data_IF_801714751920
#
_entry.id   IF_801714751920
#
_cell.length_a   1.000
_cell.length_b   1.000
_cell.length_c   1.000
_cell.angle_alpha   90.00
_cell.angle_beta   90.00
_cell.angle_gamma   90.00
#
_symmetry.space_group_name_H-M   'P 1'
#
loop_
_entity.id
_entity.type
_entity.pdbx_description
1 polymer ?
#
# COMPACT_ATOMS: atom_id res chain seq x y z
N UNK A 1 -18.95 2.55 -10.32
CA UNK A 1 -19.04 1.34 -9.18
C UNK A 1 -18.41 2.72 -8.02
N UNK A 2 -18.89 3.14 -7.13
CA UNK A 2 -18.45 3.56 -5.87
C UNK A 2 -17.43 2.44 -5.60
N UNK A 3 -16.41 2.74 -5.60
CA UNK A 3 -15.17 1.71 -4.75
C UNK A 3 -15.90 2.50 -3.31
N UNK A 4 -16.08 1.56 -2.45
CA UNK A 4 -16.25 1.82 -0.92
C UNK A 4 -14.55 2.19 -0.26
N UNK A 5 -13.46 1.71 -0.67
CA UNK A 5 -11.96 2.27 -0.61
C UNK A 5 -12.13 3.46 -1.26
N UNK A 6 -12.61 3.96 -2.03
CA UNK A 6 -12.47 5.37 -2.55
C UNK A 6 -13.24 6.20 -1.75
N UNK A 7 -14.17 6.15 -1.50
CA UNK A 7 -14.93 7.12 0.03
C UNK A 7 -13.92 6.97 0.92
N UNK A 8 -13.64 5.91 1.48
CA UNK A 8 -12.48 5.80 2.74
C UNK A 8 -11.12 6.27 2.58
N UNK A 9 -10.77 6.41 1.26
CA UNK A 9 -9.47 7.31 0.59
C UNK A 9 -9.89 8.31 1.04
N UNK A 10 -11.04 8.85 0.26
CA UNK A 10 -11.03 10.39 0.81
C UNK A 10 -11.32 10.90 1.97
N UNK A 11 -12.30 10.05 2.75
CA UNK A 11 -12.63 10.35 4.36
C UNK A 11 -11.20 10.09 5.41
N UNK A 12 -10.18 9.47 5.65
CA UNK A 12 -8.85 9.37 6.17
C UNK A 12 -8.20 10.39 5.87
N UNK A 13 -7.97 11.06 4.35
CA UNK A 13 -7.14 12.17 4.02
C UNK A 13 -8.00 13.32 4.67
N UNK A 14 -9.16 13.34 4.75
CA UNK A 14 -9.66 14.51 5.16
C UNK A 14 -9.36 14.61 6.99
N UNK A 15 -9.56 13.58 7.51
CA UNK A 15 -9.72 13.01 9.03
C UNK A 15 -8.33 12.79 9.33
N UNK A 16 -7.13 12.91 8.68
CA UNK A 16 -5.69 13.02 8.93
C UNK A 16 -5.18 14.55 8.80
N UNK A 17 -5.70 15.32 7.48
CA UNK A 17 -5.40 16.35 7.30
C UNK A 17 -4.58 16.07 6.31
N UNK A 18 -4.31 15.24 5.55
CA UNK A 18 -3.21 14.56 4.62
C UNK A 18 -2.55 15.93 3.98
N UNK A 19 -3.54 15.96 2.83
CA UNK A 19 -3.21 17.05 1.79
C UNK A 19 -2.60 18.11 2.20
N UNK A 20 -2.96 18.81 3.67
CA UNK A 20 -2.28 19.70 4.54
C UNK A 20 -1.10 19.53 4.85
N UNK A 21 -0.81 18.39 5.93
CA UNK A 21 0.00 18.30 6.96
C UNK A 21 1.52 17.47 6.01
N UNK A 22 1.19 16.29 5.47
CA UNK A 22 1.92 15.87 4.93
C UNK A 22 2.58 15.72 3.52
N UNK A 23 1.50 15.63 2.91
CA UNK A 23 1.71 15.91 1.36
C UNK A 23 2.78 16.81 0.81
N UNK A 24 2.91 17.88 1.45
CA UNK A 24 3.96 18.89 1.21
C UNK A 24 5.15 18.74 1.52
N UNK A 25 5.81 17.87 2.64
CA UNK A 25 6.73 17.19 3.31
C UNK A 25 7.40 16.04 2.26
N UNK A 26 6.62 14.97 1.38
CA UNK A 26 7.26 13.99 1.00
C UNK A 26 7.85 14.22 -0.28
N UNK A 27 7.87 15.35 -1.29
CA UNK A 27 8.76 15.45 -2.19
C UNK A 27 10.03 15.79 -1.53
N UNK A 28 9.98 16.99 -0.52
CA UNK A 28 11.36 17.27 0.13
C UNK A 28 11.93 16.10 0.64
N UNK A 29 11.67 14.77 1.45
CA UNK A 29 12.46 14.08 1.79
C UNK A 29 12.41 12.82 0.80
N UNK A 30 11.88 12.83 -0.77
CA UNK A 30 12.40 12.03 -1.58
C UNK A 30 13.87 11.57 -1.57
N UNK A 31 14.50 12.52 -2.11
CA UNK A 31 16.32 12.21 -1.75
C UNK A 31 16.72 11.39 -0.44
N UNK A 32 16.46 11.83 0.38
CA UNK A 32 17.23 11.17 0.98
C UNK A 32 16.40 9.22 1.74
N UNK A 33 15.13 9.23 1.70
CA UNK A 33 14.49 7.51 0.98
C UNK A 33 15.56 7.09 0.11
N UNK A 34 15.75 7.76 -0.92
CA UNK A 34 15.97 7.23 -2.21
C UNK A 34 17.27 6.72 -2.23
N UNK A 35 17.90 7.64 -1.61
CA UNK A 35 19.60 7.00 -1.25
C UNK A 35 19.62 5.65 -0.41
N UNK A 36 18.23 5.00 -0.06
CA UNK A 36 18.52 4.16 0.82
C UNK A 36 17.92 2.73 -0.28
N UNK A 37 16.99 3.10 -1.05
CA UNK A 37 16.23 2.72 -1.71
C UNK A 37 16.26 1.29 -2.06
N UNK A 38 17.50 0.79 -3.03
CA UNK A 38 18.11 -0.01 -3.10
C UNK A 38 18.25 -1.26 -2.05
N UNK A 39 19.15 -0.94 -0.71
CA UNK A 39 19.39 -1.57 0.44
C UNK A 39 18.00 -2.04 1.03
N UNK A 40 17.27 -1.29 0.73
CA UNK A 40 15.73 -1.15 1.31
C UNK A 40 15.20 -2.71 0.81
N UNK A 41 15.05 -2.51 -0.77
CA UNK A 41 14.30 -3.57 -1.32
C UNK A 41 15.32 -4.92 -1.61
N UNK A 42 16.26 -4.79 -1.45
CA UNK A 42 17.13 -6.25 -1.24
C UNK A 42 16.96 -6.57 0.21
N UNK A 43 16.91 -6.21 1.02
CA UNK A 43 16.82 -6.33 2.09
C UNK A 43 15.50 -7.40 2.10
N UNK A 44 14.94 -6.39 2.20
CA UNK A 44 13.00 -7.20 1.82
C UNK A 44 13.01 -7.78 1.05
N UNK A 45 13.41 -8.46 -0.22
CA UNK A 45 13.48 -9.61 -1.00
C UNK A 45 14.43 -10.93 -0.34
N UNK A 46 15.51 -10.09 0.47
CA UNK A 46 16.22 -11.27 1.33
C UNK A 46 14.76 -11.77 2.29
N UNK A 47 14.61 -10.88 3.08
CA UNK A 47 13.92 -11.39 4.17
C UNK A 47 12.52 -11.95 3.44
N UNK A 48 11.82 -11.87 2.17
CA UNK A 48 10.40 -12.37 1.63
C UNK A 48 11.24 -14.21 1.30
N UNK A 49 12.20 -14.33 0.94
CA UNK A 49 12.61 -15.43 0.62
C UNK A 49 13.02 -16.30 1.61
N UNK A 50 13.07 -15.95 2.77
CA UNK A 50 12.60 -17.31 3.77
C UNK A 50 11.84 -17.44 4.17
N UNK A 51 10.27 -16.96 3.82
CA UNK A 51 9.10 -17.47 3.85
C UNK A 51 9.17 -18.52 2.64
N UNK A 52 8.72 -20.03 2.74
CA UNK A 52 8.63 -21.01 1.71
C UNK A 52 7.61 -20.67 0.73
N UNK A 53 6.51 -19.98 0.87
CA UNK A 53 5.38 -19.63 0.14
C UNK A 53 5.42 -18.47 -0.70
N UNK A 54 6.02 -16.98 -0.33
CA UNK A 54 6.54 -16.44 -0.68
C UNK A 54 7.80 -16.31 -1.77
N UNK A 55 8.64 -17.06 -1.81
CA UNK A 55 9.49 -17.70 -2.03
C UNK A 55 9.13 -18.36 -3.44
N UNK A 56 8.23 -19.32 -3.43
CA UNK A 56 7.32 -19.48 -4.82
C UNK A 56 6.78 -18.96 -5.76
N UNK A 57 6.13 -17.74 -5.14
CA UNK A 57 5.60 -16.86 -5.51
C UNK A 57 6.05 -15.98 -6.40
N UNK A 58 7.37 -15.42 -5.98
CA UNK A 58 8.55 -14.40 -6.58
C UNK A 58 9.48 -15.35 -7.33
N UNK A 59 9.48 -16.45 -7.89
CA UNK A 59 10.42 -17.38 -8.33
C UNK A 59 10.69 -17.13 -9.59
N UNK A 60 11.99 -17.16 -10.59
CA UNK A 60 11.79 -16.55 -11.59
C UNK A 60 11.52 -15.12 -12.08
N UNK A 61 11.15 -14.35 -11.32
CA UNK A 61 11.04 -12.44 -11.07
C UNK A 61 11.37 -11.44 -9.97
N UNK A 62 11.94 -12.53 -9.03
CA UNK A 62 12.64 -11.23 -8.59
C UNK A 62 13.13 -9.97 -8.52
N UNK A 63 14.28 -9.87 -9.98
CA UNK A 63 14.86 -8.80 -10.19
C UNK A 63 13.93 -8.47 -10.69
N UNK A 64 12.58 -8.45 -11.59
CA UNK A 64 12.14 -7.74 -12.56
C UNK A 64 10.91 -6.87 -11.20
N UNK A 65 10.83 -7.71 -10.54
CA UNK A 65 9.61 -7.86 -9.08
C UNK A 65 10.41 -6.38 -8.12
N UNK A 66 11.85 -6.64 -8.14
CA UNK A 66 12.58 -5.56 -7.03
C UNK A 66 12.68 -3.97 -8.09
N UNK A 67 12.59 -4.16 -9.24
CA UNK A 67 12.77 -3.40 -10.68
C UNK A 67 11.06 -2.20 -9.92
N UNK A 68 9.80 -3.04 -10.14
CA UNK A 68 8.38 -2.47 -9.50
C UNK A 68 8.75 -2.21 -8.32
N UNK A 69 8.70 -2.93 -7.26
CA UNK A 69 8.90 -1.96 -5.99
C UNK A 69 9.59 -0.48 -5.45
N UNK A 70 11.14 -0.72 -6.51
CA UNK A 70 11.74 0.42 -6.48
C UNK A 70 10.84 1.84 -6.91
N UNK A 71 9.75 1.27 -8.21
CA UNK A 71 9.14 2.27 -9.02
C UNK A 71 7.95 3.03 -8.10
N UNK A 72 7.25 1.60 -7.66
CA UNK A 72 6.10 2.13 -6.32
C UNK A 72 6.98 2.91 -4.91
N UNK A 73 7.78 2.75 -4.46
CA UNK A 73 8.45 3.73 -3.61
C UNK A 73 8.65 4.82 -3.93
N UNK A 74 9.32 4.88 -5.03
CA UNK A 74 9.60 6.46 -5.64
C UNK A 74 8.40 7.30 -5.85
N UNK A 75 7.45 6.39 -6.33
CA UNK A 75 6.05 7.19 -6.34
C UNK A 75 5.26 7.63 -5.03
N UNK A 76 5.65 7.18 -4.25
CA UNK A 76 5.01 7.62 -2.32
C UNK A 76 5.56 8.95 -2.44
N UNK A 77 6.30 9.05 -2.66
CA UNK A 77 6.65 10.58 -2.64
C UNK A 77 6.65 11.85 -3.76
N UNK A 78 5.76 11.53 -4.51
CA UNK A 78 5.53 12.46 -5.94
C UNK A 78 4.85 13.83 -5.23
N UNK A 79 4.10 14.15 -4.91
CA UNK A 79 3.29 14.53 -3.87
C UNK A 79 2.20 15.22 -4.39
N UNK A 80 1.34 14.35 -5.59
CA UNK A 80 0.43 14.39 -5.67
C UNK A 80 -0.38 13.27 -5.48
N UNK A 81 -1.83 13.23 -4.41
CA UNK A 81 -2.26 12.02 -4.20
C UNK A 81 -3.80 12.37 -4.29
N UNK A 82 -4.24 12.72 -5.65
CA UNK A 82 -5.45 12.54 -6.61
C UNK A 82 -5.89 11.30 -6.26
N UNK A 83 -7.10 11.26 -7.42
CA UNK A 83 -7.93 10.49 -8.41
C UNK A 83 -6.81 9.53 -9.09
N UNK A 84 -5.63 10.16 -9.71
CA UNK A 84 -4.68 8.86 -10.32
C UNK A 84 -4.31 8.45 -9.78
N UNK A 85 -3.39 9.01 -8.36
CA UNK A 85 -2.91 8.17 -7.03
C UNK A 85 -3.61 7.21 -6.63
N UNK A 86 -4.84 7.12 -6.36
CA UNK A 86 -5.56 5.84 -5.90
C UNK A 86 -5.98 4.90 -7.19
N UNK A 87 -5.99 5.18 -8.22
CA UNK A 87 -6.16 4.51 -9.39
C UNK A 87 -5.55 3.54 -9.97
N UNK A 88 -3.84 3.93 -9.42
CA UNK A 88 -2.57 3.03 -9.48
C UNK A 88 -2.62 2.10 -8.26
N UNK A 89 -2.77 3.01 -6.95
CA UNK A 89 -2.95 1.95 -5.81
C UNK A 89 -3.46 0.61 -5.86
N UNK A 90 -4.95 1.26 -6.28
CA UNK A 90 -6.17 0.20 -6.41
C UNK A 90 -5.53 -0.69 -7.41
N UNK A 91 -5.01 -0.44 -8.84
CA UNK A 91 -4.97 -1.41 -9.24
C UNK A 91 -3.85 -2.24 -9.23
N UNK A 92 -2.37 -1.91 -7.86
CA UNK A 92 -1.68 -2.52 -7.67
C UNK A 92 -2.42 -3.74 -6.48
N UNK A 93 -3.25 -3.62 -5.86
CA UNK A 93 -4.40 -4.04 -5.32
C UNK A 93 -4.73 -5.40 -6.33
N UNK A 94 -5.52 -4.83 -6.80
CA UNK A 94 -6.22 -5.67 -8.19
C UNK A 94 -4.89 -7.13 -8.56
N UNK A 95 -4.04 -6.36 -8.96
CA UNK A 95 -2.71 -6.98 -9.26
C UNK A 95 -2.34 -8.43 -8.50
N UNK A 96 -2.61 -8.07 -7.03
CA UNK A 96 -1.88 -8.67 -6.01
C UNK A 96 -2.98 -10.07 -6.21
N UNK A 97 -4.45 -9.38 -6.24
CA UNK A 97 -5.74 -10.19 -6.11
C UNK A 97 -5.22 -11.52 -7.08
N UNK A 98 -5.48 -10.76 -8.30
CA UNK A 98 -5.04 -11.88 -9.57
C UNK A 98 -3.74 -13.00 -9.39
N UNK A 99 -2.98 -12.44 -9.02
CA UNK A 99 -1.53 -13.42 -8.51
C UNK A 99 -1.72 -14.27 -7.53
N UNK A 100 -3.01 -13.80 -6.69
CA UNK A 100 -3.68 -14.84 -5.47
C UNK A 100 -2.25 -14.71 -4.25
N UNK A 101 -1.56 -13.44 -4.55
CA UNK A 101 -1.00 -13.48 -3.17
C UNK A 101 -1.91 -12.70 -2.32
N UNK A 102 -1.89 -13.52 -1.00
CA UNK A 102 -2.83 -12.68 0.23
C UNK A 102 -2.22 -11.01 1.03
N UNK A 103 -3.09 -10.27 1.21
CA UNK A 103 -3.08 -9.49 1.72
C UNK A 103 -2.26 -9.19 3.11
N UNK A 104 -2.16 -10.24 3.82
CA UNK A 104 -0.73 -10.25 4.98
C UNK A 104 0.36 -9.77 4.30
N UNK A 105 0.53 -10.09 3.10
CA UNK A 105 1.97 -9.89 2.38
C UNK A 105 2.19 -7.65 2.40
N UNK A 106 0.98 -7.76 1.97
CA UNK A 106 0.82 -5.90 1.81
C UNK A 106 1.66 -5.51 3.17
N UNK A 107 0.73 -6.16 4.35
CA UNK A 107 1.12 -5.48 5.47
C UNK A 107 2.50 -5.72 5.99
N UNK A 108 2.93 -7.12 5.87
CA UNK A 108 4.54 -7.06 6.41
C UNK A 108 5.70 -6.21 5.23
N UNK A 109 5.31 -5.87 4.17
CA UNK A 109 6.30 -5.14 3.17
C UNK A 109 6.05 -3.45 3.38
N UNK A 110 4.46 -3.26 4.21
CA UNK A 110 4.45 -1.79 4.93
C UNK A 110 5.26 -1.51 6.22
N UNK A 111 5.17 -2.66 7.07
CA UNK A 111 5.41 -3.24 8.20
C UNK A 111 6.83 -2.76 8.47
N UNK A 112 7.20 -3.36 7.58
CA UNK A 112 9.34 -3.21 6.98
C UNK A 112 9.38 -1.62 6.26
N UNK A 113 9.06 -1.21 5.55
CA UNK A 113 9.17 0.14 5.16
C UNK A 113 8.82 1.15 6.44
N UNK A 114 8.09 1.41 7.03
CA UNK A 114 7.59 2.11 8.08
C UNK A 114 9.29 2.42 9.24
N UNK A 115 9.56 0.90 9.48
CA UNK A 115 11.17 0.99 10.58
C UNK A 115 12.26 1.32 9.67
N UNK A 116 11.94 1.19 8.38
CA UNK A 116 12.97 1.52 7.29
C UNK A 116 13.12 3.10 6.74
N UNK A 117 12.31 3.64 6.63
CA UNK A 117 11.62 4.96 6.56
C UNK A 117 12.26 5.66 7.67
N UNK A 118 11.75 5.14 9.26
CA UNK A 118 12.05 6.19 10.05
C UNK A 118 13.66 6.02 10.05
N UNK A 119 14.11 4.98 10.08
CA UNK A 119 15.45 5.01 10.55
C UNK A 119 16.04 5.80 9.04
N UNK A 120 15.62 5.75 7.99
CA UNK A 120 16.48 6.92 6.59
C UNK A 120 16.34 8.30 7.38
N UNK A 121 15.47 8.48 7.78
CA UNK A 121 14.15 10.29 7.87
C UNK A 121 14.84 10.50 9.22
N UNK A 122 15.90 10.37 9.91
CA UNK A 122 16.04 10.35 11.92
C UNK A 122 16.56 11.71 11.75
N UNK A 123 17.46 11.85 10.69
CA UNK A 123 18.00 13.60 10.75
C UNK A 123 17.17 14.33 10.07
N UNK A 124 16.08 13.97 9.33
CA UNK A 124 15.29 14.91 8.82
C UNK A 124 13.79 15.56 9.72
N UNK A 125 14.12 14.95 10.96
CA UNK A 125 13.42 14.84 12.03
C UNK A 125 12.05 14.25 12.11
N UNK A 126 10.74 14.55 12.63
CA UNK A 126 9.74 13.90 13.34
C UNK A 126 8.92 14.39 12.27
N UNK A 127 8.89 15.13 11.64
CA UNK A 127 7.58 15.82 10.70
C UNK A 127 7.78 15.21 9.06
N UNK A 128 9.44 14.31 9.02
CA UNK A 128 9.35 13.63 7.66
C UNK A 128 9.00 11.93 7.99
N UNK A 129 9.75 11.92 9.11
CA UNK A 129 9.12 10.33 9.58
C UNK A 129 7.98 10.62 9.98
N UNK A 130 6.55 11.30 10.68
CA UNK A 130 4.82 10.77 10.09
C UNK A 130 4.65 11.21 8.55
N UNK A 131 5.26 12.21 7.74
CA UNK A 131 4.94 12.17 7.01
C UNK A 131 4.77 11.01 5.71
N UNK A 132 6.57 10.15 5.95
CA UNK A 132 6.77 8.65 5.54
C UNK A 132 5.54 7.70 6.24
N UNK A 133 5.37 8.03 7.62
CA UNK A 133 4.20 7.01 7.81
C UNK A 133 2.87 6.95 7.18
N UNK A 134 2.24 7.94 7.52
CA UNK A 134 0.65 8.72 6.86
C UNK A 134 0.61 8.37 5.62
N UNK A 135 1.40 8.36 4.12
CA UNK A 135 1.71 7.84 2.86
C UNK A 135 1.67 6.56 2.90
N UNK A 136 2.68 5.41 3.81
CA UNK A 136 2.31 4.64 3.61
C UNK A 136 1.11 3.58 4.51
N UNK A 137 0.66 4.21 5.57
CA UNK A 137 -0.89 3.91 5.67
C UNK A 137 -1.94 3.67 4.81
N UNK A 138 -1.89 5.43 3.97
CA UNK A 138 -2.91 5.78 3.12
C UNK A 138 -2.63 4.31 2.08
N UNK A 139 -1.22 4.24 1.46
CA UNK A 139 -1.01 3.49 0.54
C UNK A 139 -1.71 1.81 0.88
N UNK A 140 -1.27 1.48 2.05
CA UNK A 140 -1.56 0.52 2.81
C UNK A 140 -3.32 -0.07 2.58
N UNK A 141 -4.07 1.18 2.63
CA UNK A 141 -5.84 1.17 3.16
C UNK A 141 -6.40 1.05 1.61
N UNK A 142 -5.63 1.37 0.19
CA UNK A 142 -5.58 1.53 -0.63
C UNK A 142 -5.76 0.68 -0.90
N UNK A 143 -4.56 -0.24 -1.21
CA UNK A 143 -4.21 -1.65 -1.31
C UNK A 143 -4.79 -2.70 -1.00
N UNK A 144 -5.12 -3.03 0.35
CA UNK A 144 -6.02 -3.75 0.79
C UNK A 144 -7.23 -3.94 0.78
N UNK A 145 -7.72 -2.55 0.29
CA UNK A 145 -8.91 -2.20 0.01
C UNK A 145 -9.65 -2.75 -1.31
N UNK A 146 -8.83 -2.89 -1.81
CA UNK A 146 -9.10 -3.84 -3.15
C UNK A 146 -9.69 -5.26 -3.01
N UNK A 147 -8.82 -6.16 -1.93
CA UNK A 147 -8.68 -7.34 -1.57
C UNK A 147 -10.20 -7.68 -1.21
N UNK A 148 -10.71 -6.63 -0.08
CA UNK A 148 -12.08 -6.50 0.48
C UNK A 148 -12.91 -6.62 -0.74
N UNK A 149 -13.22 -5.55 -1.63
CA UNK A 149 -14.32 -5.69 -2.49
C UNK A 149 -13.75 -6.58 -3.59
N UNK A 150 -12.81 -7.20 -3.92
CA UNK A 150 -13.03 -8.26 -4.27
C UNK A 150 -13.70 -9.81 -3.56
N UNK A 151 -13.34 -10.11 -2.72
CA UNK A 151 -14.25 -10.68 -1.70
C UNK A 151 -15.24 -10.99 -1.49
N UNK A 152 -15.98 -8.99 -1.33
CA UNK A 152 -17.20 -9.12 -1.16
C UNK A 152 -17.84 -9.60 -2.45
N UNK A 153 -16.99 -9.17 -3.90
CA UNK A 153 -17.69 -9.72 -5.19
C UNK A 153 -17.80 -10.95 -5.32
N UNK A 154 -16.55 -11.39 -5.02
CA UNK A 154 -16.91 -13.20 -5.02
C UNK A 154 -18.16 -13.45 -4.32
N UNK A 155 -18.17 -13.41 -2.92
CA UNK A 155 -19.27 -13.83 -2.34
C UNK A 155 -20.15 -13.67 -2.94
N UNK A 156 -20.86 -12.54 -3.60
CA UNK A 156 -22.11 -12.18 -4.40
C UNK A 156 -22.24 -12.87 -5.34
N UNK A 157 -21.67 -13.14 -5.85
CA UNK A 157 -21.08 -14.01 -7.11
C UNK A 157 -21.69 -15.33 -6.95
N UNK A 158 -21.15 -15.98 -6.08
CA UNK A 158 -21.51 -17.32 -5.39
C UNK A 158 -22.51 -17.61 -4.26
N UNK A 159 -22.99 -16.45 -3.55
CA UNK A 159 -24.19 -16.60 -2.91
C UNK A 159 -25.62 -16.34 -4.08
N UNK A 160 -25.32 -15.24 -5.14
CA UNK A 160 -26.69 -14.63 -5.06
C UNK A 160 -26.86 -13.68 -4.69
N UNK A 161 -26.35 -13.61 -3.56
CA UNK A 161 -26.97 -11.89 -2.88
C UNK A 161 -25.93 -10.84 -3.28
N UNK A 162 -27.23 -9.38 -3.01
CA UNK A 162 -26.69 -8.71 -3.18
C UNK A 162 -25.29 -7.57 -2.16
N UNK A 163 -24.40 -7.21 -2.93
CA UNK A 163 -23.82 -6.82 -2.41
C UNK A 163 -23.51 -6.03 -0.75
N UNK A 164 -24.61 -4.89 -0.95
CA UNK A 164 -25.18 -4.31 -0.22
C UNK A 164 -25.80 -4.97 1.08
N UNK A 165 -26.81 -6.30 0.91
CA UNK A 165 -27.15 -7.06 2.03
C UNK A 165 -26.07 -7.64 2.36
N UNK A 166 -25.06 -7.98 1.82
CA UNK A 166 -24.25 -9.12 2.56
C UNK A 166 -23.03 -8.19 3.49
N UNK A 167 -22.92 -6.83 3.10
CA UNK A 167 -22.04 -5.04 4.08
C UNK A 167 -23.17 -5.09 5.35
N UNK A 168 -24.12 -5.31 5.09
CA UNK A 168 -24.89 -4.99 6.32
C UNK A 168 -24.98 -6.17 7.11
N UNK A 169 -25.43 -7.54 6.77
CA UNK A 169 -25.28 -8.60 7.44
C UNK A 169 -23.79 -8.81 7.95
N UNK A 170 -22.61 -8.31 7.48
CA UNK A 170 -20.77 -8.33 8.32
C UNK A 170 -20.93 -6.91 8.72
N UNK A 171 -22.16 -5.97 8.93
CA UNK A 171 -21.44 -4.70 9.66
C UNK A 171 -21.18 -4.72 10.89
N UNK A 172 -20.43 -4.08 11.68
CA UNK A 172 -20.41 -4.14 13.34
C UNK A 172 -21.66 -3.51 13.66
N UNK A 173 -23.10 -4.06 14.16
CA UNK A 173 -23.91 -3.82 14.36
C UNK A 173 -24.46 -2.34 15.26
#
# INVERSE_FOLDING_TARGET
>A
MSHTTKENFIKAKLFTRFDELYAPVLPRIKATVMQQQQIITDTFYAELSKDEAAAKIVAGRVDQLKATHKAWMEELFNGDYGDDYFDRRYKIGEIHVKAKIEPYYVEVVTSYLRRAFADALIEEGAEAIQASLAILDLDAMIIIGAYHEDRMRRMSEVTGMNQKLLETLMSFG
#
